data_IF_464708424561
#
_entry.id   IF_464708424561
#
_cell.length_a   1.000
_cell.length_b   1.000
_cell.length_c   1.000
_cell.angle_alpha   90.00
_cell.angle_beta   90.00
_cell.angle_gamma   90.00
#
_symmetry.space_group_name_H-M   'P 1'
#
loop_
_entity.id
_entity.type
_entity.pdbx_description
1 polymer ?
#
# COMPACT_ATOMS: atom_id res chain seq x y z
N UNK A 1 1.38 18.37 -10.63
CA UNK A 1 1.32 17.17 -10.07
C UNK A 1 0.11 16.62 -9.60
N UNK A 2 -0.24 15.95 -9.83
CA UNK A 2 -1.84 14.76 -10.09
C UNK A 2 -1.83 14.38 -9.10
N UNK A 3 -2.89 14.08 -8.27
CA UNK A 3 -3.49 13.50 -7.19
C UNK A 3 -4.83 13.00 -6.92
N UNK A 4 -5.32 12.12 -6.37
CA UNK A 4 -6.19 11.66 -6.33
C UNK A 4 -7.28 12.92 -5.94
N UNK A 5 -8.44 12.72 -6.40
CA UNK A 5 -9.35 13.99 -5.38
C UNK A 5 -9.71 13.90 -3.82
N UNK A 6 -9.78 14.98 -2.68
CA UNK A 6 -10.40 14.70 -2.00
C UNK A 6 -11.84 14.59 -1.71
N UNK A 7 -12.56 13.92 -1.58
CA UNK A 7 -14.21 14.22 -0.58
C UNK A 7 -14.24 14.15 0.75
N UNK A 8 -15.21 14.53 1.59
CA UNK A 8 -15.19 14.42 3.15
C UNK A 8 -14.07 13.75 3.68
N UNK A 9 -12.70 14.57 3.32
CA UNK A 9 -11.96 14.28 3.93
C UNK A 9 -10.48 13.01 4.20
N UNK A 10 -11.36 12.65 2.83
CA UNK A 10 -10.86 10.80 2.60
C UNK A 10 -10.22 10.93 0.84
N UNK A 11 -9.98 10.00 0.17
CA UNK A 11 -9.68 9.70 -1.22
C UNK A 11 -11.36 9.41 -1.68
N UNK A 12 -11.35 9.96 -2.78
CA UNK A 12 -12.87 9.98 -3.79
C UNK A 12 -13.01 8.01 -4.06
N UNK A 13 -11.48 7.26 -4.28
CA UNK A 13 -11.67 6.14 -4.45
C UNK A 13 -11.79 5.00 -3.33
N UNK A 14 -12.13 5.73 -1.76
CA UNK A 14 -12.49 5.14 -0.56
C UNK A 14 -13.49 4.52 -0.34
N UNK A 15 -14.63 3.49 -0.38
CA UNK A 15 -15.32 3.02 -0.02
C UNK A 15 -15.35 3.28 1.85
N UNK A 16 -16.72 3.82 2.08
CA UNK A 16 -16.87 4.32 3.90
C UNK A 16 -17.21 3.10 4.60
N UNK A 17 -16.90 2.79 5.48
CA UNK A 17 -17.41 1.57 6.30
C UNK A 17 -19.23 1.64 6.07
N UNK A 18 -19.36 0.38 6.15
CA UNK A 18 -20.47 0.07 5.57
C UNK A 18 -21.20 0.04 4.51
N UNK A 19 -19.89 0.37 2.81
CA UNK A 19 -20.59 0.42 1.55
C UNK A 19 -20.78 -0.89 1.15
N UNK A 20 -21.66 -1.43 0.54
CA UNK A 20 -22.26 -2.79 -0.53
C UNK A 20 -20.85 -3.54 -0.62
N UNK A 21 -20.00 -2.52 -1.60
CA UNK A 21 -19.24 -3.66 -2.58
C UNK A 21 -17.87 -3.34 -1.20
N UNK A 22 -18.01 -3.58 0.15
CA UNK A 22 -16.86 -3.84 0.74
C UNK A 22 -16.19 -2.47 0.76
N UNK A 23 -15.65 -2.35 2.09
CA UNK A 23 -15.02 -1.25 2.82
C UNK A 23 -13.19 -1.26 2.25
N UNK A 24 -13.09 0.24 1.73
CA UNK A 24 -11.55 0.09 1.44
C UNK A 24 -11.23 0.97 0.18
N UNK A 25 -10.11 0.74 -0.73
CA UNK A 25 -10.23 1.26 -1.64
C UNK A 25 -10.91 0.49 -2.78
N UNK A 26 -11.74 1.37 -3.69
CA UNK A 26 -12.69 0.56 -4.81
C UNK A 26 -11.84 0.09 -5.95
N UNK A 27 -10.66 0.70 -6.55
CA UNK A 27 -9.67 0.36 -7.34
C UNK A 27 -8.91 -1.00 -6.79
N UNK A 28 -8.51 -1.21 -5.54
CA UNK A 28 -8.33 -2.61 -4.92
C UNK A 28 -9.37 -3.44 -5.05
N UNK A 29 -10.19 -3.20 -5.01
CA UNK A 29 -11.44 -4.11 -4.50
C UNK A 29 -12.16 -4.99 -6.21
N UNK A 30 -11.93 -3.75 -7.06
CA UNK A 30 -12.51 -3.87 -8.20
C UNK A 30 -11.61 -5.06 -9.43
N UNK A 31 -10.04 -4.95 -8.44
CA UNK A 31 -8.83 -5.61 -9.07
C UNK A 31 -9.14 -6.64 -8.92
N UNK A 32 -9.06 -7.25 -7.52
CA UNK A 32 -9.38 -8.26 -7.20
C UNK A 32 -10.63 -9.15 -7.73
N UNK A 33 -12.02 -8.89 -7.86
CA UNK A 33 -13.20 -8.95 -8.31
C UNK A 33 -12.98 -9.54 -9.67
N UNK A 34 -12.06 -8.69 -10.18
CA UNK A 34 -11.63 -9.17 -11.34
C UNK A 34 -10.43 -10.24 -11.82
N UNK A 35 -9.93 -10.65 -10.82
CA UNK A 35 -8.43 -11.32 -11.29
C UNK A 35 -7.40 -10.77 -11.25
N UNK A 36 -7.51 -9.37 -11.55
CA UNK A 36 -6.51 -8.22 -11.57
C UNK A 36 -5.23 -8.08 -10.93
N UNK A 37 -4.35 -8.00 -10.86
CA UNK A 37 -3.26 -7.31 -9.98
C UNK A 37 -3.83 -5.24 -9.64
N UNK A 38 -4.11 -5.18 -8.42
CA UNK A 38 -4.31 -4.14 -7.65
C UNK A 38 -2.80 -3.08 -8.13
N UNK A 39 -2.21 -3.71 -8.68
CA UNK A 39 -0.39 -2.48 -9.41
C UNK A 39 -1.38 -1.84 -10.86
N UNK A 40 -2.09 -2.90 -11.55
CA UNK A 40 -1.97 -2.27 -12.59
C UNK A 40 -3.81 -1.31 -12.66
N UNK A 41 -4.39 -1.67 -11.60
CA UNK A 41 -5.39 -0.72 -11.44
C UNK A 41 -5.07 0.74 -10.52
N UNK A 42 -4.20 0.69 -9.40
CA UNK A 42 -4.26 1.71 -8.53
C UNK A 42 -2.97 2.70 -9.15
N UNK A 43 -3.08 4.20 -9.10
CA UNK A 43 -2.04 5.22 -9.83
C UNK A 43 -0.76 4.48 -8.41
N UNK A 44 0.24 5.13 -9.05
CA UNK A 44 1.71 4.36 -8.59
C UNK A 44 2.39 4.51 -7.23
N UNK A 45 1.89 5.91 -6.89
CA UNK A 45 1.57 5.68 -5.30
C UNK A 45 0.21 4.94 -4.54
N UNK A 46 -0.52 5.10 -5.15
CA UNK A 46 -1.48 4.22 -4.07
C UNK A 46 -1.51 2.87 -4.42
N UNK A 47 -0.58 2.44 -4.88
CA UNK A 47 -0.33 0.63 -5.00
C UNK A 47 0.57 0.52 -4.54
N UNK A 48 1.62 1.30 -3.76
CA UNK A 48 3.00 1.11 -3.32
C UNK A 48 2.34 1.02 -1.60
N UNK A 49 0.88 1.53 -1.15
CA UNK A 49 0.77 1.85 0.14
C UNK A 49 0.26 0.82 0.80
N UNK A 50 0.44 0.58 1.85
CA UNK A 50 1.35 0.78 2.97
C UNK A 50 2.64 0.50 3.15
N UNK A 51 3.15 0.08 1.84
CA UNK A 51 4.48 -0.77 1.91
C UNK A 51 5.57 0.29 1.49
N UNK A 52 6.78 0.36 1.93
CA UNK A 52 7.93 1.17 1.35
C UNK A 52 9.17 0.46 1.77
N UNK A 53 10.07 0.46 0.27
CA UNK A 53 11.19 -0.39 0.41
C UNK A 53 12.19 0.70 0.33
N UNK A 54 12.96 0.44 1.69
CA UNK A 54 14.46 1.26 1.63
C UNK A 54 15.71 0.57 0.80
N UNK A 55 16.21 0.53 0.17
CA UNK A 55 17.78 0.64 -0.24
C UNK A 55 18.58 1.02 0.54
N UNK A 56 19.60 0.24 0.65
CA UNK A 56 21.04 0.67 1.29
C UNK A 56 22.04 -0.23 0.58
N UNK A 57 23.23 0.57 0.27
CA UNK A 57 24.40 0.08 -0.60
C UNK A 57 25.30 -0.77 0.62
N UNK A 58 25.42 -1.93 0.61
CA UNK A 58 27.04 -2.47 1.07
C UNK A 58 27.93 -3.20 0.49
N UNK A 59 28.95 -2.44 0.69
CA UNK A 59 30.22 -2.64 0.47
C UNK A 59 30.32 -3.50 -1.11
N UNK A 60 29.76 -1.86 -1.47
CA UNK A 60 29.85 -1.83 -3.01
C UNK A 60 29.29 -2.42 -4.55
N UNK A 61 28.73 -3.79 -4.06
CA UNK A 61 28.47 -4.60 -5.20
C UNK A 61 27.26 -5.50 -4.12
N UNK A 62 26.35 -5.04 -3.23
CA UNK A 62 25.22 -5.82 -2.24
C UNK A 62 24.81 -4.58 -1.84
N UNK A 63 23.39 -5.25 -2.37
CA UNK A 63 22.46 -4.23 -1.66
C UNK A 63 21.16 -4.73 -0.48
N UNK A 64 20.84 -4.03 0.28
CA UNK A 64 19.63 -4.70 1.22
C UNK A 64 18.82 -3.45 1.08
N UNK A 65 18.04 -4.71 1.15
CA UNK A 65 16.48 -3.68 0.81
C UNK A 65 16.00 -4.12 2.48
N UNK A 66 15.39 -2.82 2.88
CA UNK A 66 14.11 -2.85 3.97
C UNK A 66 13.03 -2.84 3.71
N UNK A 67 12.13 -3.75 3.96
CA UNK A 67 10.59 -3.40 3.63
C UNK A 67 9.88 -2.78 5.13
N UNK A 68 9.63 -2.20 5.21
CA UNK A 68 8.84 -0.96 5.88
C UNK A 68 7.53 -0.64 6.09
N UNK A 69 6.46 0.13 7.12
CA UNK A 69 5.67 0.66 6.83
C UNK A 69 5.91 1.76 6.25
N UNK A 70 5.35 2.66 5.37
CA UNK A 70 4.93 4.35 4.90
C UNK A 70 5.18 5.08 6.53
N UNK A 71 4.79 6.12 6.55
CA UNK A 71 4.74 6.88 8.07
C UNK A 71 4.36 8.57 7.26
N UNK A 72 4.08 9.38 8.27
CA UNK A 72 3.42 10.49 7.73
C UNK A 72 4.83 11.52 7.37
N UNK A 73 6.15 11.08 8.18
CA UNK A 73 6.98 11.74 8.36
C UNK A 73 8.02 11.72 6.83
N UNK A 74 7.58 10.06 5.96
CA UNK A 74 8.19 10.42 4.38
C UNK A 74 7.65 11.14 3.59
N UNK A 75 6.53 12.06 4.02
CA UNK A 75 6.20 12.98 3.17
C UNK A 75 6.48 14.04 3.74
N UNK A 76 7.42 14.49 4.25
CA UNK A 76 7.74 15.74 4.63
C UNK A 76 6.65 16.48 5.24
N UNK A 77 6.05 17.91 5.30
CA UNK A 77 5.63 18.56 5.59
C UNK A 77 4.03 18.52 4.91
N UNK A 78 4.06 17.92 3.98
CA UNK A 78 2.65 17.45 3.39
C UNK A 78 1.92 16.45 4.25
N UNK A 79 2.81 15.54 4.97
CA UNK A 79 2.43 14.16 5.76
C UNK A 79 1.60 14.93 7.00
N UNK A 80 1.40 15.54 7.16
CA UNK A 80 0.68 16.13 8.54
C UNK A 80 -0.69 16.06 8.08
N UNK A 81 -0.94 16.97 7.00
CA UNK A 81 -2.08 17.12 6.77
C UNK A 81 -2.76 16.15 5.28
N UNK A 82 -2.00 15.12 4.93
CA UNK A 82 -3.06 14.52 4.17
C UNK A 82 -3.41 13.07 4.69
N UNK A 83 -4.87 13.17 3.85
CA UNK A 83 -5.68 11.52 4.17
C UNK A 83 -4.99 10.45 4.40
N UNK A 84 -4.88 10.03 4.87
CA UNK A 84 -3.66 8.42 5.00
C UNK A 84 -4.63 7.27 5.20
N UNK A 85 -5.95 7.24 4.64
CA UNK A 85 -6.82 6.41 4.64
C UNK A 85 -6.28 5.18 4.33
N UNK A 86 -5.33 5.00 3.37
CA UNK A 86 -4.35 3.24 3.14
C UNK A 86 -3.41 3.03 4.35
N UNK A 87 -3.35 3.64 4.86
CA UNK A 87 -2.02 3.23 6.24
C UNK A 87 -2.93 3.62 7.40
N UNK A 88 -3.82 4.12 8.14
CA UNK A 88 -4.06 4.73 9.33
C UNK A 88 -5.28 4.35 9.78
N UNK A 89 -5.64 3.50 10.10
CA UNK A 89 -7.35 3.15 11.11
C UNK A 89 -8.33 4.28 11.13
N UNK A 90 -7.12 5.83 11.88
CA UNK A 90 -8.37 6.38 12.35
C UNK A 90 -9.09 7.79 10.89
N UNK A 91 -8.24 6.94 9.52
CA UNK A 91 -8.25 7.86 8.23
C UNK A 91 -9.03 6.96 7.58
N UNK A 92 -9.12 5.56 7.88
CA UNK A 92 -9.88 4.52 6.59
C UNK A 92 -10.34 3.55 7.60
N UNK A 93 -10.14 3.42 8.67
CA UNK A 93 -11.60 2.66 9.56
C UNK A 93 -10.81 1.05 9.31
N UNK A 94 -12.06 0.20 9.33
CA UNK A 94 -11.35 -1.25 8.60
C UNK A 94 -10.55 -1.65 7.90
N UNK A 95 -11.10 -0.95 6.51
CA UNK A 95 -10.16 -0.88 5.39
C UNK A 95 -8.70 -1.12 5.92
N UNK A 96 -8.06 -0.63 6.70
CA UNK A 96 -6.66 -0.91 7.16
C UNK A 96 -6.88 -2.31 8.16
N UNK A 97 -7.56 -2.93 8.21
CA UNK A 97 -7.32 -4.25 8.67
C UNK A 97 -7.68 -5.48 7.77
N UNK A 98 -6.96 -6.36 8.37
CA UNK A 98 -7.96 -7.33 7.31
C UNK A 98 -7.05 -9.35 8.11
N UNK A 99 -7.64 -10.01 8.13
CA UNK A 99 -7.44 -11.18 8.47
C UNK A 99 -5.86 -11.91 7.97
N UNK A 100 -5.86 -11.46 6.91
CA UNK A 100 -4.41 -12.41 6.11
C UNK A 100 -3.28 -11.84 6.85
N UNK A 101 -2.30 -12.27 6.44
CA UNK A 101 -0.78 -11.94 7.11
C UNK A 101 -0.72 -10.68 5.57
N UNK A 102 0.15 -9.70 5.95
CA UNK A 102 0.53 -8.37 4.90
C UNK A 102 1.30 -9.51 3.80
N UNK A 103 2.12 -10.35 3.93
CA UNK A 103 3.18 -10.85 3.14
C UNK A 103 2.04 -11.88 2.26
N UNK A 104 1.24 -12.44 2.55
CA UNK A 104 0.44 -12.75 1.60
C UNK A 104 -0.90 -11.96 0.87
N UNK A 105 -1.51 -11.02 1.67
CA UNK A 105 -2.47 -9.88 0.97
C UNK A 105 -1.24 -9.28 0.12
N UNK A 106 -0.61 -8.89 0.44
CA UNK A 106 0.59 -7.63 -0.34
C UNK A 106 1.05 -8.40 -1.27
N UNK A 107 1.29 -9.24 -2.14
CA UNK A 107 2.46 -10.32 -2.70
C UNK A 107 2.75 -9.86 -4.06
N UNK A 108 1.68 -8.85 -4.28
CA UNK A 108 1.87 -8.17 -5.85
C UNK A 108 2.77 -7.12 -5.56
N UNK A 109 2.16 -5.98 -4.44
CA UNK A 109 3.07 -4.96 -4.35
C UNK A 109 4.04 -5.19 -4.14
N UNK A 110 4.90 -5.82 -2.93
CA UNK A 110 5.45 -6.43 -2.60
C UNK A 110 6.95 -7.35 -3.31
N UNK A 111 6.56 -7.89 -4.59
CA UNK A 111 6.84 -8.48 -5.99
C UNK A 111 7.20 -7.13 -6.59
N UNK A 112 6.33 -6.29 -6.94
CA UNK A 112 6.54 -4.91 -8.03
C UNK A 112 7.44 -4.13 -7.04
N UNK A 113 8.00 -3.79 -5.97
CA UNK A 113 8.48 -3.04 -5.05
C UNK A 113 9.78 -3.59 -5.09
N UNK A 114 10.28 -4.82 -4.57
CA UNK A 114 11.78 -5.70 -4.19
C UNK A 114 12.22 -6.43 -4.62
N UNK A 115 10.81 -6.92 -5.43
CA UNK A 115 11.47 -8.03 -6.65
C UNK A 115 10.93 -9.29 -6.32
N UNK A 116 11.05 -10.52 -7.22
CA UNK A 116 10.23 -11.93 -7.01
C UNK A 116 10.99 -12.49 -6.34
N UNK A 117 13.10 -12.48 -6.13
CA UNK A 117 13.22 -13.22 -5.31
C UNK A 117 13.86 -12.46 -4.12
N UNK A 118 13.05 -11.10 -3.39
CA UNK A 118 13.44 -10.80 -2.39
C UNK A 118 12.24 -11.21 -1.50
N UNK A 119 11.13 -10.94 -2.27
CA UNK A 119 9.56 -11.73 -1.95
C UNK A 119 9.75 -13.31 -1.67
N UNK A 120 10.27 -14.04 -2.24
CA UNK A 120 10.83 -15.65 -2.16
C UNK A 120 11.63 -15.70 -0.63
N UNK A 121 12.38 -14.81 -0.62
CA UNK A 121 13.35 -15.14 0.23
C UNK A 121 12.65 -14.59 1.84
N UNK A 122 12.02 -12.86 1.74
CA UNK A 122 11.39 -13.04 3.03
C UNK A 122 9.95 -13.62 3.16
N UNK A 123 9.28 -14.41 2.69
CA UNK A 123 8.40 -15.33 2.62
C UNK A 123 8.87 -16.60 3.58
N UNK A 124 10.49 -17.03 3.29
CA UNK A 124 11.05 -17.96 3.84
C UNK A 124 11.58 -17.59 5.21
N UNK A 125 11.56 -16.60 5.85
CA UNK A 125 12.17 -16.13 6.98
C UNK A 125 11.02 -15.76 7.90
N UNK A 126 10.17 -15.37 8.11
CA UNK A 126 8.54 -15.20 8.38
C UNK A 126 7.58 -16.90 8.61
#
# INVERSE_FOLDING_TARGET
>A
RTHTRLVDNACIFLNRPGFPGGEGCALHIAALEFDESPTEWKPSVCWQLPLRVDWQEVNGDTETATVRRWTRADWSKHGETMAWCCTERSDGGEAYSGTEQVIDSLRDELTALAGAEVYVELRRRL
#
